data_IF_924771185225
#
_entry.id   IF_924771185225
#
_cell.length_a   1.000
_cell.length_b   1.000
_cell.length_c   1.000
_cell.angle_alpha   90.00
_cell.angle_beta   90.00
_cell.angle_gamma   90.00
#
_symmetry.space_group_name_H-M   'P 1'
#
loop_
_entity.id
_entity.type
_entity.pdbx_description
1 polymer ?
#
# COMPACT_ATOMS: atom_id res chain seq x y z
N UNK A 1 10.11 -9.26 30.43
CA UNK A 1 11.14 -9.42 29.20
C UNK A 1 10.79 -9.08 27.80
N UNK A 2 10.77 -8.43 26.93
CA UNK A 2 9.92 -9.05 25.54
C UNK A 2 10.47 -10.22 24.73
N UNK A 3 10.01 -10.95 24.05
CA UNK A 3 9.67 -12.08 23.22
C UNK A 3 10.72 -11.86 22.30
N UNK A 4 11.08 -12.71 21.90
CA UNK A 4 12.04 -12.98 20.85
C UNK A 4 11.46 -12.55 19.20
N UNK A 5 9.75 -13.40 19.43
CA UNK A 5 8.68 -13.34 18.30
C UNK A 5 8.34 -11.71 17.78
N UNK A 6 7.75 -11.20 19.50
CA UNK A 6 7.80 -9.53 19.27
C UNK A 6 8.55 -8.93 19.04
N UNK A 7 10.10 -9.26 19.14
CA UNK A 7 11.06 -8.24 18.96
C UNK A 7 11.15 -8.33 16.96
N UNK A 8 10.80 -9.89 16.74
CA UNK A 8 11.18 -10.23 15.09
C UNK A 8 9.66 -8.62 14.69
N UNK A 9 8.38 -9.09 15.42
CA UNK A 9 7.32 -8.42 14.56
C UNK A 9 7.68 -7.08 14.29
N UNK A 10 8.12 -6.01 15.52
CA UNK A 10 8.71 -5.04 15.75
C UNK A 10 9.74 -4.37 14.52
N UNK A 11 10.84 -5.43 14.24
CA UNK A 11 12.17 -5.23 13.35
C UNK A 11 11.08 -5.19 11.85
N UNK A 12 10.56 -6.52 12.03
CA UNK A 12 9.67 -6.24 10.30
C UNK A 12 9.26 -5.25 10.06
N UNK A 13 7.90 -4.45 11.00
CA UNK A 13 7.01 -3.26 10.89
C UNK A 13 7.90 -2.55 10.73
N UNK A 14 9.02 -2.07 11.36
CA UNK A 14 10.15 -0.90 10.96
C UNK A 14 11.24 -0.77 9.60
N UNK A 15 11.12 -2.23 8.76
CA UNK A 15 11.75 -2.27 7.85
C UNK A 15 10.59 -1.90 6.58
N UNK A 16 9.93 -2.82 7.02
CA UNK A 16 8.60 -2.86 5.76
C UNK A 16 8.55 -0.98 5.74
N UNK A 17 8.23 -0.21 6.72
CA UNK A 17 7.87 0.83 7.07
C UNK A 17 8.79 1.81 6.37
N UNK A 18 10.03 1.68 6.25
CA UNK A 18 10.96 2.43 6.06
C UNK A 18 11.49 1.96 4.78
N UNK A 19 11.23 0.76 4.17
CA UNK A 19 11.32 0.55 2.57
C UNK A 19 9.98 1.13 2.23
N UNK A 20 9.03 0.93 2.37
CA UNK A 20 7.76 1.49 1.63
C UNK A 20 7.31 3.19 1.49
N UNK A 21 7.99 3.74 2.65
CA UNK A 21 7.68 5.61 2.35
C UNK A 21 9.09 5.96 1.55
N UNK A 22 10.07 6.12 1.18
CA UNK A 22 10.49 5.91 0.14
C UNK A 22 9.97 5.72 -1.17
N UNK A 23 9.64 4.16 -1.66
CA UNK A 23 9.03 3.42 -2.86
C UNK A 23 7.86 4.15 -3.12
N UNK A 24 7.01 4.45 -2.38
CA UNK A 24 5.89 5.31 -2.59
C UNK A 24 6.09 6.72 -3.29
N UNK A 25 7.04 7.31 -2.38
CA UNK A 25 7.28 8.79 -2.81
C UNK A 25 7.96 8.96 -3.95
N UNK A 26 8.76 7.53 -4.19
CA UNK A 26 9.96 7.87 -6.06
C UNK A 26 8.32 7.40 -7.14
N UNK A 27 7.35 6.66 -6.62
CA UNK A 27 6.13 6.36 -7.64
C UNK A 27 5.49 7.70 -8.14
N UNK A 28 5.28 8.57 -7.03
CA UNK A 28 4.91 10.16 -7.31
C UNK A 28 5.39 10.71 -7.71
N UNK A 29 7.13 10.93 -7.65
CA UNK A 29 8.29 11.58 -8.86
C UNK A 29 8.37 11.14 -9.82
N UNK A 30 7.73 9.56 -9.97
CA UNK A 30 7.74 8.96 -11.63
C UNK A 30 6.25 9.25 -12.34
N UNK A 31 5.30 9.14 -11.29
CA UNK A 31 3.80 9.66 -12.23
C UNK A 31 4.11 11.59 -12.67
N UNK A 32 4.40 12.20 -11.85
CA UNK A 32 4.94 13.40 -12.38
C UNK A 32 6.11 13.50 -13.29
N UNK A 33 6.83 12.51 -13.42
CA UNK A 33 7.45 12.91 -15.01
C UNK A 33 6.84 11.96 -15.92
N UNK A 34 6.07 10.86 -15.68
CA UNK A 34 5.25 10.41 -17.28
C UNK A 34 4.00 11.36 -17.67
N UNK A 35 3.56 11.71 -16.86
CA UNK A 35 2.75 12.93 -17.05
C UNK A 35 2.72 14.00 -17.64
N UNK A 36 3.92 14.66 -17.52
CA UNK A 36 4.40 15.53 -17.80
C UNK A 36 5.13 15.40 -19.66
N UNK A 37 5.75 14.28 -19.79
CA UNK A 37 6.02 13.54 -20.36
C UNK A 37 4.82 12.97 -21.51
N UNK A 38 3.57 12.85 -21.16
CA UNK A 38 2.58 12.15 -21.98
C UNK A 38 3.02 10.70 -22.21
N UNK A 39 4.02 10.46 -21.58
CA UNK A 39 3.79 9.02 -21.25
C UNK A 39 2.81 8.09 -21.23
N UNK A 40 1.67 7.52 -22.03
CA UNK A 40 0.50 6.77 -21.42
C UNK A 40 1.01 5.20 -21.19
N UNK A 41 1.99 5.15 -21.85
CA UNK A 41 2.03 3.49 -21.98
C UNK A 41 2.97 2.93 -20.09
N UNK A 42 4.03 4.46 -19.82
CA UNK A 42 4.59 4.09 -18.32
C UNK A 42 3.49 4.33 -17.05
N UNK A 43 2.39 5.56 -17.75
CA UNK A 43 1.21 5.86 -17.14
C UNK A 43 0.39 4.57 -16.40
N UNK A 44 -0.05 3.92 -17.31
CA UNK A 44 -1.02 2.45 -17.16
C UNK A 44 0.03 1.39 -16.69
N UNK A 45 1.33 1.40 -17.15
CA UNK A 45 2.01 0.24 -16.03
C UNK A 45 2.16 0.67 -14.64
N UNK A 46 2.39 2.04 -14.66
CA UNK A 46 2.60 2.53 -13.15
C UNK A 46 1.25 2.39 -12.47
N UNK A 47 0.07 2.47 -12.92
CA UNK A 47 -1.07 2.54 -12.62
C UNK A 47 -1.24 0.56 -12.23
N UNK A 48 -1.12 0.14 -13.07
CA UNK A 48 -1.40 -1.55 -12.89
C UNK A 48 -0.33 -1.96 -11.57
N UNK A 49 0.87 -1.33 -11.50
CA UNK A 49 1.84 -1.73 -10.13
C UNK A 49 1.41 -0.91 -9.14
N UNK A 50 0.45 0.04 -8.90
CA UNK A 50 -0.06 0.30 -7.96
C UNK A 50 -0.86 -0.34 -7.30
N UNK A 51 -1.87 -0.65 -8.32
CA UNK A 51 -3.12 -1.30 -7.95
C UNK A 51 -2.54 -2.95 -7.26
N UNK A 52 -1.80 -3.26 -8.06
CA UNK A 52 -0.82 -4.52 -7.25
C UNK A 52 -0.74 -4.76 -5.95
N UNK A 53 -0.03 -3.42 -5.82
CA UNK A 53 0.71 -2.85 -4.02
C UNK A 53 -0.79 -2.82 -3.09
N UNK A 54 -1.88 -2.02 -3.47
CA UNK A 54 -2.95 -1.92 -2.76
C UNK A 54 -3.31 -3.70 -2.41
N UNK A 55 -3.70 -3.86 -3.36
CA UNK A 55 -4.45 -5.29 -3.17
C UNK A 55 -3.18 -6.17 -2.13
N UNK A 56 -1.67 -5.95 -2.22
CA UNK A 56 -1.11 -6.58 -1.38
C UNK A 56 -1.18 -6.14 0.30
N UNK A 57 -0.84 -4.65 0.21
CA UNK A 57 -1.44 -4.17 1.90
C UNK A 57 -2.68 -4.53 2.35
N UNK A 58 -3.43 -4.57 1.70
CA UNK A 58 -4.95 -4.95 2.03
C UNK A 58 -5.18 -6.07 2.58
N UNK A 59 -4.62 -7.42 1.85
CA UNK A 59 -4.07 -8.65 2.20
C UNK A 59 -3.37 -8.86 3.31
N UNK A 60 -2.51 -8.19 3.64
CA UNK A 60 -1.74 -8.19 4.61
C UNK A 60 -2.24 -7.80 5.77
N UNK A 61 -3.29 -6.40 5.78
CA UNK A 61 -3.80 -5.73 6.73
C UNK A 61 -4.67 -7.05 7.22
N UNK A 62 -5.91 -7.86 6.44
CA UNK A 62 -6.62 -8.46 6.79
C UNK A 62 -6.10 -9.55 7.56
N UNK A 63 -5.09 -10.28 6.65
CA UNK A 63 -4.54 -11.22 7.68
C UNK A 63 -3.32 -11.01 9.10
N UNK A 64 -3.67 -9.79 9.34
CA UNK A 64 -2.53 -9.33 10.28
C UNK A 64 -3.86 -9.01 11.40
N UNK A 65 -5.24 -8.87 11.31
CA UNK A 65 -6.61 -8.30 11.65
C UNK A 65 -7.25 -9.65 12.05
N UNK A 66 -6.61 -10.75 11.16
CA UNK A 66 -7.57 -12.17 11.47
C UNK A 66 -6.29 -12.65 12.77
N UNK A 67 -5.37 -12.66 12.31
CA UNK A 67 -4.31 -13.14 13.54
C UNK A 67 -4.35 -12.31 15.01
N UNK A 68 -4.54 -10.99 15.05
CA UNK A 68 -4.98 -10.78 15.97
C UNK A 68 -6.33 -10.87 16.98
N UNK A 69 -7.08 -11.47 16.23
CA UNK A 69 -8.57 -11.74 16.45
C UNK A 69 -8.07 -13.31 17.26
N UNK A 70 -7.61 -14.38 16.27
CA UNK A 70 -7.85 -15.43 16.61
C UNK A 70 -6.48 -15.62 18.14
N UNK A 71 -5.28 -14.56 18.28
CA UNK A 71 -4.55 -14.73 19.52
C UNK A 71 -5.34 -14.02 20.54
N UNK A 72 -6.76 -13.18 20.17
CA UNK A 72 -7.22 -12.49 22.05
C UNK A 72 -8.31 -13.50 21.98
N UNK A 73 -8.84 -14.56 20.95
CA UNK A 73 -9.90 -15.55 21.06
C UNK A 73 -9.50 -16.64 21.22
N UNK A 74 -8.43 -17.08 21.36
CA UNK A 74 -7.74 -18.83 21.56
C UNK A 74 -6.79 -18.36 22.86
N UNK A 75 -7.61 -18.39 24.11
CA UNK A 75 -6.86 -18.55 25.37
C UNK A 75 -5.22 -19.40 25.44
N UNK A 76 -6.23 -20.50 25.32
CA UNK A 76 -4.65 -21.47 25.27
C UNK A 76 -3.01 -21.26 24.26
N UNK A 77 -3.32 -20.22 23.58
CA UNK A 77 -1.79 -19.53 22.98
C UNK A 77 -0.55 -19.14 23.47
N UNK A 78 -0.99 -19.05 24.76
CA UNK A 78 -0.17 -18.40 25.63
C UNK A 78 0.89 -17.45 24.96
N UNK A 79 0.51 -16.75 24.20
CA UNK A 79 1.46 -15.35 23.40
C UNK A 79 0.83 -14.35 24.06
N UNK A 80 2.03 -13.34 24.42
CA UNK A 80 2.25 -11.98 25.10
C UNK A 80 1.41 -11.18 24.20
N UNK A 81 0.20 -10.29 25.06
CA UNK A 81 -0.45 -9.28 24.66
C UNK A 81 0.65 -8.48 24.22
N UNK A 82 1.33 -8.15 23.94
CA UNK A 82 2.18 -6.84 23.25
C UNK A 82 2.37 -7.45 21.54
N UNK A 83 2.50 -8.67 21.53
CA UNK A 83 2.63 -9.16 20.09
C UNK A 83 1.17 -8.95 19.16
N UNK A 84 -0.31 -9.24 19.77
CA UNK A 84 -0.94 -8.80 19.02
C UNK A 84 -0.93 -7.65 19.32
N UNK A 85 -0.60 -6.23 19.93
CA UNK A 85 -0.79 -4.80 19.66
C UNK A 85 0.20 -4.69 18.33
N UNK A 86 1.30 -4.92 18.95
CA UNK A 86 2.72 -4.77 17.75
C UNK A 86 1.97 -5.29 16.46
N UNK A 87 1.12 -6.33 15.96
CA UNK A 87 0.39 -6.93 15.02
C UNK A 87 -0.71 -5.96 14.47
N UNK A 88 -1.49 -5.73 15.47
CA UNK A 88 -2.44 -4.45 15.12
C UNK A 88 -1.95 -3.04 14.54
N UNK A 89 -0.93 -3.14 15.10
CA UNK A 89 -0.18 -1.50 14.47
C UNK A 89 0.33 -1.75 13.16
N UNK A 90 0.83 -2.88 12.88
CA UNK A 90 1.42 -3.39 11.50
C UNK A 90 0.26 -3.67 10.42
N UNK A 91 -0.91 -4.20 11.01
CA UNK A 91 -2.18 -4.07 10.00
C UNK A 91 -2.83 -2.23 9.78
N UNK A 92 -2.92 -1.46 10.67
CA UNK A 92 -3.36 -0.28 10.73
C UNK A 92 -2.24 0.24 9.42
N UNK A 93 -0.65 0.30 9.49
CA UNK A 93 -0.17 0.93 8.74
C UNK A 93 -0.09 -0.04 7.16
N UNK A 94 -0.75 -1.03 7.41
CA UNK A 94 -0.52 -1.11 5.73
C UNK A 94 -1.30 -0.83 5.48
N UNK A 95 -2.91 -0.63 5.86
CA UNK A 95 -3.89 -0.04 5.62
C UNK A 95 -3.74 1.11 4.96
N UNK A 96 -3.00 2.27 5.39
CA UNK A 96 -2.20 3.49 5.32
C UNK A 96 -1.70 2.94 4.37
N UNK A 97 -0.57 2.15 3.92
CA UNK A 97 -0.50 2.05 2.99
C UNK A 97 -0.98 1.98 1.71
N UNK A 98 -1.83 1.05 1.92
CA UNK A 98 -2.66 0.95 0.72
C UNK A 98 -4.14 1.92 -0.11
N UNK A 99 -4.15 2.66 1.09
CA UNK A 99 -4.99 4.04 1.13
C UNK A 99 -4.36 5.31 0.21
N UNK A 100 -2.72 4.83 0.50
CA UNK A 100 -2.51 6.10 -0.20
C UNK A 100 -1.82 5.56 -1.71
N UNK A 101 -1.54 4.66 -1.92
CA UNK A 101 -1.32 3.51 -3.30
C UNK A 101 -2.32 4.07 -4.33
N UNK A 102 -3.60 3.56 -3.36
CA UNK A 102 -5.34 3.63 -4.06
C UNK A 102 -5.45 5.17 -4.47
N UNK A 103 -4.55 6.10 -3.61
CA UNK A 103 -5.17 7.22 -4.13
C UNK A 103 -4.02 7.77 -5.78
N UNK A 104 -2.80 7.30 -4.88
CA UNK A 104 -1.64 7.35 -6.45
C UNK A 104 -2.52 6.96 -7.26
N UNK A 105 -2.96 5.54 -7.68
CA UNK A 105 -3.50 4.55 -8.87
C UNK A 105 -4.70 5.60 -9.18
N UNK A 106 -5.42 6.01 -8.33
CA UNK A 106 -6.70 6.74 -8.84
C UNK A 106 -6.70 8.52 -9.76
N UNK A 107 -5.27 8.91 -8.96
CA UNK A 107 -4.82 10.44 -9.64
C UNK A 107 -4.34 9.63 -11.01
N UNK A 108 -3.61 8.92 -11.30
CA UNK A 108 -3.10 8.43 -12.64
C UNK A 108 -3.78 7.95 -13.95
N UNK A 109 -5.19 7.15 -13.32
CA UNK A 109 -6.19 6.56 -14.11
C UNK A 109 -7.27 8.35 -14.49
N UNK A 110 -7.31 9.24 -13.21
CA UNK A 110 -8.17 10.37 -13.93
C UNK A 110 -7.17 11.22 -14.65
N UNK A 111 -6.10 11.45 -14.66
CA UNK A 111 -5.16 11.95 -15.32
C UNK A 111 -4.87 11.40 -17.07
N UNK A 112 -5.04 9.51 -17.13
CA UNK A 112 -5.04 9.00 -18.51
C UNK A 112 -6.41 9.26 -19.13
N UNK A 113 -7.32 9.27 -18.14
CA UNK A 113 -8.84 9.25 -18.80
C UNK A 113 -9.40 11.00 -19.64
N UNK A 114 -9.22 11.26 -18.37
CA UNK A 114 -9.08 13.27 -18.97
C UNK A 114 -8.38 13.40 -20.17
N UNK A 115 -7.31 12.71 -20.43
CA UNK A 115 -6.27 13.21 -21.47
C UNK A 115 -6.85 12.33 -22.83
N UNK A 116 -7.52 11.41 -22.84
CA UNK A 116 -7.92 10.78 -23.54
C UNK A 116 -9.70 11.07 -24.21
N UNK A 117 -10.24 11.87 -23.58
CA UNK A 117 -11.65 12.62 -24.04
C UNK A 117 -11.08 13.85 -24.87
N UNK A 118 -9.91 14.71 -24.44
CA UNK A 118 -9.29 16.06 -25.02
C UNK A 118 -8.82 15.51 -26.58
N UNK A 119 -8.12 14.62 -26.51
CA UNK A 119 -7.70 13.72 -27.83
C UNK A 119 -8.97 13.68 -28.55
N UNK A 120 -9.92 13.01 -28.10
CA UNK A 120 -11.00 12.76 -28.87
C UNK A 120 -11.36 13.86 -29.46
N UNK A 121 -12.21 15.02 -28.97
CA UNK A 121 -12.50 15.70 -29.13
C UNK A 121 -11.98 17.07 -30.36
N UNK A 122 -10.54 17.06 -29.98
CA UNK A 122 -9.91 17.60 -31.04
C UNK A 122 -9.68 16.50 -32.77
N UNK A 123 -10.28 15.22 -32.61
CA UNK A 123 -10.48 14.88 -33.85
C UNK A 123 -11.32 14.81 -34.45
N UNK A 124 -12.32 15.00 -33.47
CA UNK A 124 -14.11 15.37 -34.42
C UNK A 124 -14.77 16.89 -34.77
N UNK A 125 -13.13 17.48 -34.60
CA UNK A 125 -13.84 19.22 -34.87
C UNK A 125 -12.58 19.31 -36.45
#
# INVERSE_FOLDING_TARGET
MMSTLTALMMTLLTMVTFCMIPRIGFDWLRFREYAKEDDREKLLMLQRQENGWVIRHLACALCAVALVVAMKTCPNLGQPERLAAVTAVYAVISFCFALVESILSQRIYQFTVSRMEAVKQRSDD
#
